data_IF_133421306946
#
_entry.id   IF_133421306946
#
_cell.length_a   1.000
_cell.length_b   1.000
_cell.length_c   1.000
_cell.angle_alpha   90.00
_cell.angle_beta   90.00
_cell.angle_gamma   90.00
#
_symmetry.space_group_name_H-M   'P 1'
#
loop_
_entity.id
_entity.type
_entity.pdbx_description
1 polymer ?
#
# COMPACT_ATOMS: atom_id res chain seq x y z
N UNK A 1 -18.43 -12.68 20.92
CA UNK A 1 -18.94 -11.25 20.52
C UNK A 1 -18.02 -11.01 19.69
N UNK A 2 -18.26 -11.11 17.69
CA UNK A 2 -16.86 -10.80 16.88
C UNK A 2 -16.54 -9.40 17.27
N UNK A 3 -15.17 -8.95 16.90
CA UNK A 3 -14.86 -7.14 16.96
C UNK A 3 -15.40 -6.86 15.95
N UNK A 4 -15.64 -5.37 16.10
CA UNK A 4 -15.62 -4.31 14.80
C UNK A 4 -14.80 -4.38 13.94
N UNK A 5 -14.82 -4.46 12.48
CA UNK A 5 -14.23 -4.35 11.54
C UNK A 5 -13.18 -3.21 11.61
N UNK A 6 -13.41 -2.01 12.50
CA UNK A 6 -12.32 -1.21 11.99
C UNK A 6 -11.45 -1.46 13.55
N UNK A 7 -11.58 -2.28 13.99
CA UNK A 7 -10.46 -2.96 15.51
C UNK A 7 -10.14 -3.95 15.10
N UNK A 8 -10.08 -4.51 13.76
CA UNK A 8 -9.31 -5.82 13.36
C UNK A 8 -8.01 -5.47 12.41
N UNK A 9 -8.42 -4.57 11.74
CA UNK A 9 -7.29 -3.75 10.80
C UNK A 9 -6.51 -2.65 10.76
N UNK A 10 -5.24 -2.71 11.07
CA UNK A 10 -4.47 -1.46 11.28
C UNK A 10 -4.91 -0.28 10.28
N UNK A 11 -4.96 1.21 11.20
CA UNK A 11 -5.57 2.31 10.21
C UNK A 11 -4.19 3.10 9.57
N UNK A 12 -2.88 2.26 10.21
CA UNK A 12 -1.84 2.48 8.96
C UNK A 12 -1.51 1.04 7.93
N UNK A 13 -2.17 0.01 7.63
CA UNK A 13 -2.34 -0.96 6.68
C UNK A 13 -2.37 -0.28 5.38
N UNK A 14 -1.55 -0.71 4.37
CA UNK A 14 -1.18 -0.61 3.15
C UNK A 14 -2.35 -0.90 2.03
N UNK A 15 -3.48 -2.13 2.39
CA UNK A 15 -4.47 -2.24 1.71
C UNK A 15 -5.77 -1.48 2.70
N UNK A 16 -5.71 -0.91 3.47
CA UNK A 16 -7.09 -0.04 4.29
C UNK A 16 -6.95 1.14 3.80
N UNK A 17 -5.46 1.50 3.89
CA UNK A 17 -5.52 3.26 3.25
C UNK A 17 -5.70 3.24 1.65
N UNK A 18 -5.41 2.63 1.16
CA UNK A 18 -5.25 2.92 -0.24
C UNK A 18 -6.63 2.55 -0.80
N UNK A 19 -7.24 1.44 -0.24
CA UNK A 19 -8.80 0.92 -0.22
C UNK A 19 -9.68 1.99 -0.17
N UNK A 20 -9.16 3.18 1.08
CA UNK A 20 -10.22 4.06 1.94
C UNK A 20 -9.70 5.58 0.91
N UNK A 21 -8.66 5.64 -0.18
CA UNK A 21 -7.92 6.61 -0.30
C UNK A 21 -9.29 6.30 -2.49
N UNK A 22 -9.27 4.97 -2.73
CA UNK A 22 -10.17 4.74 -4.05
C UNK A 22 -11.49 4.78 -3.47
N UNK A 23 -11.52 4.39 -2.51
CA UNK A 23 -13.53 4.93 -2.26
C UNK A 23 -13.62 6.24 -1.93
N UNK A 24 -12.88 7.16 -1.56
CA UNK A 24 -13.13 8.74 -1.60
C UNK A 24 -12.98 9.34 -3.10
N UNK A 25 -12.37 8.19 -3.90
CA UNK A 25 -11.90 9.35 -5.41
C UNK A 25 -13.25 8.97 -5.86
N UNK A 26 -13.60 7.56 -5.88
CA UNK A 26 -15.18 7.41 -6.34
C UNK A 26 -16.61 8.13 -6.24
N UNK A 27 -16.46 8.89 -4.98
CA UNK A 27 -17.56 9.73 -4.46
C UNK A 27 -16.89 10.86 -4.98
N UNK A 28 -15.68 11.44 -5.55
CA UNK A 28 -15.51 12.87 -5.92
C UNK A 28 -14.56 13.52 -4.79
N UNK A 29 -14.44 12.81 -3.85
CA UNK A 29 -14.03 13.59 -2.50
C UNK A 29 -12.21 13.74 -2.27
N UNK A 30 -11.87 14.55 -1.73
CA UNK A 30 -10.76 14.65 -1.21
C UNK A 30 -10.13 13.46 -0.27
N UNK A 31 -8.70 12.82 -0.16
CA UNK A 31 -8.88 12.13 1.00
C UNK A 31 -7.63 12.97 1.60
N UNK A 32 -7.80 13.18 2.73
CA UNK A 32 -6.46 13.71 3.84
C UNK A 32 -6.34 13.01 4.74
N UNK A 33 -5.80 13.54 5.42
CA UNK A 33 -5.18 12.76 6.82
C UNK A 33 -5.51 11.67 6.94
N UNK A 34 -5.19 10.70 6.12
CA UNK A 34 -5.20 9.04 5.61
C UNK A 34 -6.96 9.12 6.35
N UNK A 35 -7.58 9.33 5.73
CA UNK A 35 -8.96 9.37 6.04
C UNK A 35 -9.55 9.75 7.16
N UNK A 36 -8.61 9.93 8.07
CA UNK A 36 -9.38 10.59 9.20
C UNK A 36 -9.78 11.89 9.74
N UNK A 37 -10.55 11.90 10.33
CA UNK A 37 -11.09 13.18 10.97
C UNK A 37 -10.11 14.35 11.14
N UNK A 38 -10.81 15.46 10.57
CA UNK A 38 -10.02 17.11 10.56
C UNK A 38 -9.57 17.29 12.27
N UNK A 39 -10.14 17.14 13.26
CA UNK A 39 -9.52 17.36 14.27
C UNK A 39 -8.36 16.27 14.99
N UNK A 40 -8.59 15.11 14.49
CA UNK A 40 -7.57 14.11 14.56
C UNK A 40 -5.97 14.97 13.63
N UNK A 41 -6.27 15.24 12.41
CA UNK A 41 -5.77 15.96 11.28
C UNK A 41 -4.78 17.03 12.69
N UNK A 42 -5.45 17.79 13.16
CA UNK A 42 -5.15 19.32 13.98
C UNK A 42 -3.76 18.67 15.01
N UNK A 43 -4.32 17.40 15.76
CA UNK A 43 -3.50 16.97 17.03
C UNK A 43 -2.36 16.39 16.06
N UNK A 44 -2.23 16.13 14.92
CA UNK A 44 -0.68 15.14 14.31
C UNK A 44 -0.29 16.66 14.09
N UNK A 45 -0.34 17.56 13.52
CA UNK A 45 -0.33 18.87 13.24
C UNK A 45 0.60 19.59 14.74
N UNK A 46 0.13 19.00 15.03
CA UNK A 46 0.01 20.12 16.93
C UNK A 46 1.64 19.27 17.21
N UNK A 47 1.04 17.80 17.45
CA UNK A 47 2.56 17.03 17.90
C UNK A 47 3.33 16.72 17.10
N UNK A 48 3.88 17.03 15.22
CA UNK A 48 4.26 17.00 14.89
C UNK A 48 5.23 18.19 14.72
N UNK A 49 4.99 19.07 15.86
CA UNK A 49 6.06 20.20 16.40
C UNK A 49 7.04 19.73 17.06
N UNK A 50 6.77 18.62 18.18
CA UNK A 50 7.28 17.90 19.39
C UNK A 50 8.81 17.72 18.70
N UNK A 51 10.15 17.98 19.70
CA UNK A 51 11.12 17.02 19.75
C UNK A 51 10.91 15.46 18.99
N UNK A 52 11.47 14.58 18.12
CA UNK A 52 11.59 13.87 18.20
C UNK A 52 12.05 12.66 19.27
N UNK A 53 12.14 12.67 20.47
CA UNK A 53 12.55 11.67 21.62
C UNK A 53 11.11 11.63 22.32
N UNK A 54 10.41 12.84 22.62
CA UNK A 54 8.71 13.12 22.74
C UNK A 54 7.89 12.18 21.82
N UNK A 55 7.73 12.59 20.78
CA UNK A 55 7.24 12.13 19.60
C UNK A 55 7.35 10.49 19.59
N UNK A 56 8.26 10.24 19.73
CA UNK A 56 8.48 8.67 19.86
C UNK A 56 7.99 7.65 20.83
N UNK A 57 7.94 8.84 21.86
CA UNK A 57 7.55 7.68 22.93
C UNK A 57 5.75 7.95 22.66
N UNK A 58 5.24 8.88 22.26
CA UNK A 58 3.60 9.02 21.99
C UNK A 58 3.75 7.84 20.90
N UNK A 59 4.47 8.27 19.83
CA UNK A 59 4.08 6.95 18.66
C UNK A 59 4.06 5.44 19.23
N UNK A 60 5.13 5.36 19.94
CA UNK A 60 5.14 4.04 20.77
C UNK A 60 4.14 3.57 21.42
N UNK A 61 3.69 4.46 21.88
CA UNK A 61 2.04 4.14 22.88
C UNK A 61 0.80 4.27 22.18
N UNK A 62 0.63 5.31 21.25
CA UNK A 62 -0.48 4.97 20.22
C UNK A 62 -0.62 4.14 19.80
N UNK A 63 0.81 4.06 18.89
CA UNK A 63 0.38 2.49 17.97
C UNK A 63 0.63 1.23 18.66
N UNK A 64 0.85 0.88 19.37
CA UNK A 64 0.57 0.21 20.86
C UNK A 64 -1.16 -0.01 20.92
N UNK A 65 -1.98 0.47 20.49
CA UNK A 65 -3.41 0.71 21.30
C UNK A 65 -4.22 0.29 20.15
N UNK A 66 -3.54 0.27 18.66
CA UNK A 66 -4.18 -0.55 17.67
C UNK A 66 -4.43 -2.21 17.81
N UNK A 67 -3.15 -2.77 18.46
CA UNK A 67 -3.16 -3.98 18.64
C UNK A 67 -4.21 -4.46 19.04
N UNK A 68 -4.71 -5.70 18.21
CA UNK A 68 -5.62 -6.93 19.10
C UNK A 68 -5.41 -7.35 19.89
N UNK A 69 -6.00 -7.48 21.10
CA UNK A 69 -5.25 -8.37 21.93
C UNK A 69 -5.59 -10.27 21.52
N UNK A 70 -4.38 -10.83 21.96
CA UNK A 70 -4.01 -12.22 21.85
C UNK A 70 -5.25 -13.10 22.06
N UNK A 71 -5.82 -12.82 23.16
CA UNK A 71 -6.81 -13.18 23.82
C UNK A 71 -8.21 -13.04 22.75
N UNK A 72 -8.13 -12.37 22.28
CA UNK A 72 -9.79 -12.07 21.38
C UNK A 72 -9.03 -12.31 19.90
N UNK A 73 -8.15 -13.28 19.86
CA UNK A 73 -7.72 -13.30 17.95
C UNK A 73 -9.34 -13.95 17.36
N UNK A 74 -9.51 -15.12 18.38
CA UNK A 74 -10.55 -15.95 17.93
C UNK A 74 -12.44 -15.23 17.85
N UNK A 75 -12.04 -13.80 17.88
CA UNK A 75 -13.25 -13.17 17.93
C UNK A 75 -12.80 -12.16 16.61
N UNK A 76 -11.68 -11.87 15.92
CA UNK A 76 -11.49 -11.58 14.75
C UNK A 76 -12.08 -12.45 13.73
N UNK A 77 -13.06 -11.17 12.24
CA UNK A 77 -13.75 -11.92 11.58
C UNK A 77 -13.73 -11.30 10.33
N UNK A 78 -12.75 -11.63 9.42
CA UNK A 78 -12.05 -10.96 8.59
C UNK A 78 -13.18 -10.79 7.24
N UNK A 79 -14.61 -11.39 7.57
CA UNK A 79 -15.49 -11.77 6.63
C UNK A 79 -16.18 -10.60 6.53
N UNK A 80 -16.40 -9.99 7.93
CA UNK A 80 -17.12 -8.66 8.29
C UNK A 80 -16.01 -7.96 7.68
N UNK A 81 -15.01 -7.58 7.38
CA UNK A 81 -13.59 -6.69 7.20
C UNK A 81 -14.04 -7.04 5.80
N UNK A 82 -14.06 -7.70 5.02
CA UNK A 82 -14.44 -7.62 3.42
C UNK A 82 -15.88 -7.72 2.96
N UNK A 83 -16.45 -7.50 3.84
CA UNK A 83 -18.30 -6.88 3.75
C UNK A 83 -17.73 -5.12 3.96
N UNK A 84 -17.24 -4.47 5.02
CA UNK A 84 -17.25 -3.61 5.16
C UNK A 84 -16.33 -2.35 4.55
N UNK A 85 -15.41 -3.82 3.54
CA UNK A 85 -14.62 -2.99 2.36
C UNK A 85 -15.21 -3.22 1.15
N UNK A 86 -16.19 -4.03 0.61
CA UNK A 86 -17.23 -3.77 -0.54
C UNK A 86 -18.29 -2.91 -0.61
N UNK A 87 -18.80 -3.17 0.90
CA UNK A 87 -20.00 -2.05 0.69
C UNK A 87 -19.34 -0.63 0.85
N UNK A 88 -17.92 -0.24 0.81
CA UNK A 88 -17.72 1.14 1.35
C UNK A 88 -17.95 1.91 -0.32
N UNK A 89 -18.23 0.94 -1.46
CA UNK A 89 -18.06 1.74 -2.80
C UNK A 89 -19.47 1.65 -3.30
N UNK A 90 -19.38 3.18 -3.95
CA UNK A 90 -20.88 4.04 -4.15
C UNK A 90 -21.50 3.23 -4.73
N UNK A 91 -22.85 3.05 -4.85
CA UNK A 91 -24.16 1.71 -5.09
C UNK A 91 -24.06 1.71 -6.87
N UNK A 92 -22.87 1.55 -7.54
CA UNK A 92 -23.39 1.49 -9.04
C UNK A 92 -22.91 0.22 -9.62
N UNK A 93 -22.87 0.16 -11.43
CA UNK A 93 -22.47 -0.57 -11.73
C UNK A 93 -21.50 0.17 -12.73
N UNK A 94 -19.67 -1.04 -12.47
CA UNK A 94 -18.72 -0.49 -12.59
C UNK A 94 -17.99 -0.88 -14.17
N UNK A 95 -17.54 -0.47 -14.44
CA UNK A 95 -16.99 -1.14 -16.01
C UNK A 95 -15.87 -2.05 -15.74
N UNK A 96 -14.99 -1.92 -14.59
CA UNK A 96 -14.23 -2.99 -14.22
C UNK A 96 -14.27 -2.60 -13.32
N UNK A 97 -12.85 -3.59 -12.29
CA UNK A 97 -12.61 -4.04 -10.93
C UNK A 97 -10.89 -4.41 -10.85
N UNK A 98 -10.33 -3.66 -10.23
CA UNK A 98 -9.04 -4.30 -9.59
C UNK A 98 -9.06 -5.43 -8.41
N UNK A 99 -8.23 -6.52 -8.33
CA UNK A 99 -8.64 -7.28 -7.40
C UNK A 99 -7.25 -7.87 -6.80
N UNK A 100 -6.93 -7.99 -5.90
CA UNK A 100 -5.66 -8.48 -5.65
C UNK A 100 -4.54 -7.92 -4.95
N UNK A 101 -3.33 -8.00 -5.02
CA UNK A 101 -2.06 -7.31 -4.20
C UNK A 101 -2.38 -5.41 -3.89
N UNK A 102 -1.83 -5.29 -2.97
CA UNK A 102 -1.28 -3.57 -2.43
C UNK A 102 -0.71 -2.75 -3.85
N UNK A 103 -1.05 -1.66 -4.57
CA UNK A 103 0.24 -1.04 -5.29
C UNK A 103 -0.61 0.51 -5.12
N UNK A 104 0.37 1.28 -4.90
CA UNK A 104 -0.09 2.50 -4.81
C UNK A 104 -0.18 3.46 -6.49
N UNK A 105 0.71 3.34 -7.06
CA UNK A 105 0.37 3.42 -8.19
C UNK A 105 -1.05 3.01 -9.13
N UNK A 106 -1.17 1.76 -8.77
CA UNK A 106 -2.72 0.83 -9.72
C UNK A 106 -3.11 1.44 -8.55
N UNK A 107 -3.41 1.94 -7.40
CA UNK A 107 -4.57 2.85 -7.16
C UNK A 107 -4.85 4.32 -7.31
N UNK A 108 -3.59 4.94 -8.20
CA UNK A 108 -3.91 6.21 -8.76
C UNK A 108 -4.75 5.89 -10.23
N UNK A 109 -3.99 4.50 -10.77
CA UNK A 109 -4.89 4.45 -12.28
C UNK A 109 -6.69 3.38 -11.62
N UNK A 110 -6.80 2.88 -10.60
CA UNK A 110 -7.92 2.46 -10.25
C UNK A 110 -8.78 3.79 -10.05
N UNK A 111 -8.70 4.73 -9.19
CA UNK A 111 -9.12 6.34 -8.91
C UNK A 111 -9.05 7.06 -10.48
N UNK A 112 -8.78 7.10 -11.41
CA UNK A 112 -8.90 7.59 -12.72
C UNK A 112 -9.65 6.84 -13.36
N UNK A 113 -9.78 5.29 -13.62
CA UNK A 113 -10.86 4.91 -14.00
C UNK A 113 -12.08 4.72 -13.57
N UNK A 114 -11.88 5.33 -12.08
CA UNK A 114 -13.53 5.02 -11.44
C UNK A 114 -13.72 4.06 -11.43
N UNK A 115 -12.95 2.45 -10.98
CA UNK A 115 -13.25 1.47 -10.67
C UNK A 115 -12.69 1.00 -9.02
N UNK A 116 -13.30 0.24 -8.85
CA UNK A 116 -13.36 -0.38 -7.27
C UNK A 116 -11.43 -0.96 -7.05
N UNK A 117 -10.78 -1.49 -6.24
CA UNK A 117 -10.37 -2.39 -5.61
C UNK A 117 -10.41 -3.40 -4.26
N UNK A 118 -10.34 -4.82 -4.91
CA UNK A 118 -10.55 -5.68 -3.54
C UNK A 118 -9.34 -5.79 -3.28
N UNK A 119 -9.28 -5.90 -1.96
CA UNK A 119 -7.59 -6.20 -1.57
C UNK A 119 -7.75 -7.94 -1.31
N UNK A 120 -6.53 -8.61 -1.76
CA UNK A 120 -6.45 -9.90 -0.95
C UNK A 120 -5.65 -9.56 0.38
N UNK A 121 -4.62 -8.81 0.90
CA UNK A 121 -3.75 -8.95 1.88
C UNK A 121 -4.55 -7.52 2.82
N UNK A 122 -4.42 -8.30 4.07
CA UNK A 122 -4.69 -7.23 5.34
C UNK A 122 -3.75 -7.49 6.61
N UNK A 123 -3.45 -6.18 7.46
CA UNK A 123 -2.77 -6.51 8.35
C UNK A 123 -3.53 -6.11 9.68
N UNK A 124 -3.44 -7.25 10.36
CA UNK A 124 -3.90 -7.30 11.66
C UNK A 124 -3.18 -6.87 12.74
N UNK A 125 -2.41 -6.24 13.09
CA UNK A 125 -1.75 -5.65 14.51
C UNK A 125 -2.74 -6.78 15.53
N UNK A 126 -1.24 -7.27 16.39
CA UNK A 126 -1.54 -8.48 17.69
C UNK A 126 -0.37 -7.40 18.69
N UNK A 127 -1.10 -7.36 19.66
CA UNK A 127 -0.64 -6.37 20.59
C UNK A 127 0.31 -7.58 21.34
N UNK A 128 1.71 -7.26 21.29
CA UNK A 128 2.82 -7.76 21.77
C UNK A 128 3.68 -7.12 22.41
N UNK A 129 4.15 -7.22 23.98
CA UNK A 129 5.66 -6.41 24.04
C UNK A 129 6.76 -7.14 23.63
N UNK A 130 7.79 -7.11 23.39
CA UNK A 130 8.81 -7.77 22.46
C UNK A 130 10.43 -6.97 22.24
N UNK A 131 10.98 -7.55 22.29
CA UNK A 131 12.59 -7.40 21.75
C UNK A 131 12.23 -7.29 19.76
N UNK A 132 12.80 -5.91 19.44
CA UNK A 132 12.59 -6.41 17.97
C UNK A 132 13.96 -6.86 17.53
N UNK A 133 14.75 -6.99 18.18
CA UNK A 133 16.21 -8.29 17.73
C UNK A 133 15.84 -9.40 18.35
N UNK A 134 14.72 -9.25 18.51
CA UNK A 134 14.46 -11.52 19.01
C UNK A 134 13.26 -11.55 17.82
N UNK A 135 13.51 -11.94 16.47
CA UNK A 135 12.83 -12.60 15.58
C UNK A 135 12.10 -14.01 15.63
N UNK A 136 12.77 -15.02 16.82
CA UNK A 136 12.64 -15.89 16.97
C UNK A 136 11.55 -15.99 18.11
N UNK A 137 11.79 -14.61 19.17
CA UNK A 137 10.64 -15.00 20.34
C UNK A 137 9.00 -13.98 19.44
N UNK A 138 9.61 -14.05 18.28
CA UNK A 138 8.07 -13.31 17.60
C UNK A 138 7.67 -14.62 16.83
N UNK A 139 8.53 -15.11 16.23
CA UNK A 139 7.66 -16.53 15.79
C UNK A 139 7.23 -17.40 16.85
N UNK A 140 7.49 -17.83 17.75
CA UNK A 140 6.90 -18.23 19.07
C UNK A 140 6.21 -18.12 19.18
N UNK A 141 5.87 -16.28 19.67
CA UNK A 141 4.33 -16.07 19.28
C UNK A 141 3.79 -16.12 18.93
N UNK A 142 3.87 -16.20 17.76
CA UNK A 142 2.81 -16.29 15.98
C UNK A 142 2.28 -18.12 16.59
N UNK A 143 3.15 -19.15 16.87
CA UNK A 143 2.83 -20.16 16.86
C UNK A 143 1.93 -20.81 17.97
N UNK A 144 2.41 -19.92 18.85
CA UNK A 144 1.53 -19.60 20.28
C UNK A 144 -0.08 -19.05 19.89
N UNK A 145 -0.46 -17.97 19.20
CA UNK A 145 -1.78 -17.32 18.89
C UNK A 145 -2.08 -17.28 17.81
N UNK A 146 -1.46 -17.36 16.44
CA UNK A 146 -1.83 -17.44 15.29
C UNK A 146 -2.71 -18.63 15.29
N UNK A 147 -2.38 -19.79 15.93
CA UNK A 147 -3.77 -20.87 15.54
C UNK A 147 -5.49 -20.32 15.54
N UNK A 148 -5.32 -19.64 16.76
CA UNK A 148 -6.85 -18.82 17.34
C UNK A 148 -7.03 -18.08 16.01
N UNK A 149 -6.26 -17.55 15.62
CA UNK A 149 -7.55 -16.55 14.12
C UNK A 149 -7.31 -17.24 12.76
N UNK A 150 -6.35 -18.46 13.02
CA UNK A 150 -6.55 -19.16 11.61
C UNK A 150 -7.96 -20.38 11.77
N UNK A 151 -8.35 -20.71 13.01
CA UNK A 151 -9.76 -20.94 12.85
C UNK A 151 -10.98 -20.74 13.23
N UNK A 152 -10.65 -18.88 13.17
CA UNK A 152 -11.68 -18.59 13.26
C UNK A 152 -12.03 -17.90 12.16
N UNK A 153 -10.79 -17.89 11.20
CA UNK A 153 -11.01 -17.68 9.62
C UNK A 153 -10.10 -18.40 8.40
N UNK A 154 -11.38 -19.76 8.50
CA UNK A 154 -10.53 -21.04 7.47
C UNK A 154 -10.18 -20.89 5.93
N UNK A 155 -10.73 -19.36 5.38
CA UNK A 155 -10.82 -19.28 4.07
C UNK A 155 -9.23 -18.14 3.98
N UNK A 156 -8.52 -17.86 5.26
CA UNK A 156 -6.79 -17.13 5.13
C UNK A 156 -6.00 -17.97 5.40
N UNK A 157 -4.99 -17.64 4.63
CA UNK A 157 -3.83 -18.21 4.85
C UNK A 157 -2.92 -16.63 5.92
N UNK A 158 -2.05 -17.06 6.74
CA UNK A 158 -1.63 -15.99 7.81
C UNK A 158 0.10 -15.99 7.38
N UNK A 159 0.90 -14.89 7.45
CA UNK A 159 1.88 -14.42 7.34
C UNK A 159 2.34 -13.42 8.37
N UNK A 160 3.35 -14.24 8.74
CA UNK A 160 3.55 -13.55 10.53
C UNK A 160 5.32 -12.35 9.98
N UNK A 161 5.24 -11.48 10.09
CA UNK A 161 5.91 -10.78 9.76
C UNK A 161 7.17 -10.15 10.65
N UNK A 162 7.82 -9.88 11.09
CA UNK A 162 9.15 -9.40 12.06
C UNK A 162 9.96 -8.27 11.01
N UNK A 163 9.98 -7.15 10.96
CA UNK A 163 11.17 -6.58 10.48
C UNK A 163 11.52 -5.34 11.36
N UNK A 164 12.45 -5.69 11.95
CA UNK A 164 13.56 -5.31 12.59
C UNK A 164 14.20 -4.01 12.36
N UNK A 165 14.19 -3.78 10.62
CA UNK A 165 14.74 -2.70 10.22
C UNK A 165 13.60 -1.61 10.04
N UNK A 166 12.83 -1.78 9.03
CA UNK A 166 11.73 -0.68 8.96
C UNK A 166 11.01 -0.57 10.43
N UNK A 167 10.51 -1.41 10.70
CA UNK A 167 9.24 -1.48 11.91
C UNK A 167 9.81 -1.27 13.20
N UNK A 168 11.12 -1.38 13.31
CA UNK A 168 11.69 -1.48 14.35
C UNK A 168 10.77 -0.77 15.61
N UNK A 169 9.87 0.48 15.78
CA UNK A 169 9.23 0.96 16.54
C UNK A 169 7.85 0.45 16.76
N UNK A 170 7.29 -0.27 15.55
CA UNK A 170 6.18 -1.23 15.84
C UNK A 170 6.37 -2.32 16.23
N UNK A 171 7.04 -3.45 15.97
CA UNK A 171 7.36 -4.68 16.34
C UNK A 171 7.76 -4.28 17.49
N UNK A 172 8.47 -3.46 18.63
CA UNK A 172 8.81 -3.65 20.17
C UNK A 172 7.18 -3.29 21.06
N UNK A 173 6.33 -3.53 20.36
CA UNK A 173 5.23 -3.48 20.96
C UNK A 173 3.56 -3.70 19.99
N UNK A 174 3.76 -4.63 19.19
CA UNK A 174 2.98 -5.34 18.08
C UNK A 174 3.20 -6.63 17.37
N UNK A 175 3.33 -7.61 16.75
CA UNK A 175 3.05 -8.51 16.09
C UNK A 175 2.13 -8.34 14.37
N UNK A 176 2.65 -7.68 13.45
CA UNK A 176 2.02 -8.17 12.30
C UNK A 176 1.68 -9.41 12.02
N UNK A 177 0.27 -9.61 11.69
CA UNK A 177 -0.59 -10.82 11.59
C UNK A 177 -0.59 -10.71 10.09
N UNK A 178 -0.25 -10.79 8.41
CA UNK A 178 -0.47 -10.23 7.30
C UNK A 178 -1.38 -11.66 7.21
N UNK A 179 -2.67 -11.20 6.87
CA UNK A 179 -3.37 -11.83 6.23
C UNK A 179 -3.58 -12.29 4.69
N UNK A 180 -3.83 -13.44 4.31
CA UNK A 180 -4.03 -13.12 2.59
C UNK A 180 -5.29 -14.21 2.65
N UNK A 181 -6.31 -13.72 1.54
CA UNK A 181 -7.81 -14.51 1.53
C UNK A 181 -7.16 -15.88 0.41
N UNK A 182 -7.48 -17.13 0.45
CA UNK A 182 -6.58 -17.99 -0.20
C UNK A 182 -7.93 -18.30 -1.34
N UNK A 183 -9.56 -18.05 -1.20
CA UNK A 183 -10.52 -17.98 -2.05
C UNK A 183 -11.09 -16.44 -2.41
N UNK A 184 -11.97 -16.17 -3.11
CA UNK A 184 -12.91 -15.34 -2.99
C UNK A 184 -13.92 -15.39 -2.17
N UNK A 185 -13.45 -14.41 -1.36
CA UNK A 185 -14.37 -14.52 0.11
C UNK A 185 -16.14 -14.06 -0.69
N UNK A 186 -16.99 -14.76 0.37
CA UNK A 186 -18.83 -14.55 -0.29
C UNK A 186 -18.99 -12.75 -0.43
N UNK A 187 -18.39 -12.19 0.61
CA UNK A 187 -18.57 -10.12 0.42
C UNK A 187 -17.95 -9.93 -1.01
N UNK A 188 -16.58 -10.66 -1.79
CA UNK A 188 -16.34 -9.73 -3.20
C UNK A 188 -17.11 -10.78 -4.64
N UNK A 189 -17.29 -12.56 -3.86
CA UNK A 189 -18.03 -12.69 -4.91
C UNK A 189 -19.65 -12.12 -5.25
N UNK A 190 -20.21 -11.64 -4.44
CA UNK A 190 -21.18 -10.92 -4.04
C UNK A 190 -21.08 -9.30 -4.40
N UNK A 191 -19.88 -8.63 -4.44
CA UNK A 191 -19.87 -7.36 -5.01
C UNK A 191 -19.76 -7.67 -6.53
N UNK A 192 -18.37 -8.41 -6.98
CA UNK A 192 -18.54 -8.89 -8.37
C UNK A 192 -19.57 -9.03 -9.33
N UNK A 193 -20.28 -10.07 -8.39
CA UNK A 193 -21.91 -10.09 -9.12
C UNK A 193 -23.05 -9.16 -9.36
N UNK A 194 -23.25 -8.55 -8.16
CA UNK A 194 -23.94 -7.42 -7.92
C UNK A 194 -23.54 -6.33 -8.60
N UNK A 195 -22.26 -5.60 -9.30
CA UNK A 195 -21.86 -3.95 -9.47
C UNK A 195 -21.02 -4.22 -10.69
N UNK A 196 -20.43 -5.79 -11.06
CA UNK A 196 -19.56 -5.72 -11.96
C UNK A 196 -20.90 -5.35 -13.26
N UNK A 197 -20.26 -4.81 -13.78
CA UNK A 197 -20.93 -4.33 -15.55
C UNK A 197 -20.65 -6.27 -16.77
N UNK A 198 -21.74 -6.85 -16.79
CA UNK A 198 -21.68 -7.59 -17.18
C UNK A 198 -20.37 -7.63 -18.82
N UNK A 199 -19.93 -8.29 -18.83
CA UNK A 199 -18.59 -8.92 -19.73
C UNK A 199 -17.45 -7.49 -19.34
N UNK A 200 -17.56 -6.72 -18.13
CA UNK A 200 -16.67 -5.99 -18.01
C UNK A 200 -15.17 -6.69 -17.06
N UNK A 201 -14.01 -6.09 -17.56
CA UNK A 201 -12.91 -6.74 -16.78
C UNK A 201 -12.84 -7.03 -15.87
N UNK A 202 -12.09 -8.15 -15.42
CA UNK A 202 -11.34 -7.92 -13.93
C UNK A 202 -9.80 -8.05 -14.11
N UNK A 203 -9.17 -6.95 -13.65
CA UNK A 203 -7.98 -6.57 -13.81
C UNK A 203 -7.31 -7.26 -11.97
N UNK A 204 -6.73 -8.33 -12.11
CA UNK A 204 -5.71 -9.43 -11.22
C UNK A 204 -4.29 -9.06 -10.86
N UNK A 205 -4.29 -7.98 -9.93
CA UNK A 205 -3.00 -7.47 -9.42
C UNK A 205 -2.03 -8.53 -8.76
N UNK A 206 -0.91 -9.07 -9.52
CA UNK A 206 -0.63 -10.44 -9.05
C UNK A 206 1.22 -10.04 -8.83
N UNK A 207 1.50 -9.13 -7.44
CA UNK A 207 2.60 -9.23 -7.32
C UNK A 207 3.18 -10.31 -6.86
N UNK A 208 3.90 -11.29 -7.60
CA UNK A 208 5.16 -12.29 -7.51
C UNK A 208 6.17 -12.41 -6.37
N UNK A 209 6.36 -11.11 -5.55
CA UNK A 209 7.10 -11.42 -5.00
C UNK A 209 7.24 -12.68 -3.59
N UNK A 210 8.07 -12.97 -3.66
CA UNK A 210 8.26 -14.25 -2.33
C UNK A 210 9.42 -13.65 -1.75
N UNK A 211 9.34 -14.45 -0.66
CA UNK A 211 10.59 -14.11 0.49
C UNK A 211 11.13 -15.42 1.17
N UNK A 212 12.11 -16.05 1.46
CA UNK A 212 12.48 -16.73 2.61
C UNK A 212 11.73 -16.53 3.71
N UNK A 213 10.77 -17.86 4.06
CA UNK A 213 10.30 -18.24 4.99
C UNK A 213 10.34 -19.41 5.89
N UNK A 214 10.01 -19.47 7.32
CA UNK A 214 9.78 -20.63 8.03
C UNK A 214 8.73 -21.00 8.31
N UNK A 215 8.41 -22.12 8.30
CA UNK A 215 6.93 -22.63 7.76
C UNK A 215 6.30 -23.24 9.31
N UNK A 216 5.38 -22.04 9.78
CA UNK A 216 4.91 -22.56 11.44
C UNK A 216 3.89 -23.81 11.75
N UNK A 217 2.99 -23.72 10.43
CA UNK A 217 1.84 -24.86 10.08
C UNK A 217 1.43 -24.67 8.37
N UNK A 218 0.57 -25.09 8.49
CA UNK A 218 0.03 -25.57 7.17
C UNK A 218 -0.70 -24.42 6.15
N UNK A 219 -0.87 -23.30 7.28
CA UNK A 219 -1.92 -21.81 6.90
C UNK A 219 -0.72 -21.02 7.52
N UNK A 220 -0.03 -21.02 8.09
CA UNK A 220 0.95 -20.28 8.66
C UNK A 220 2.43 -20.10 8.55
N UNK A 221 2.78 -19.08 7.86
CA UNK A 221 4.50 -18.78 7.17
C UNK A 221 4.92 -17.57 8.57
N UNK A 222 6.33 -17.74 9.00
CA UNK A 222 6.98 -16.77 8.88
C UNK A 222 8.11 -15.90 8.13
N UNK A 223 8.16 -14.69 8.30
CA UNK A 223 8.78 -14.08 7.61
C UNK A 223 9.81 -13.31 8.20
N UNK A 224 11.09 -13.24 8.11
CA UNK A 224 11.89 -12.06 9.00
C UNK A 224 12.67 -11.29 7.92
N UNK A 225 12.37 -9.76 8.06
CA UNK A 225 12.43 -8.94 7.53
C UNK A 225 11.32 -8.74 6.20
N UNK A 226 10.98 -7.43 5.67
CA UNK A 226 10.17 -7.04 4.72
C UNK A 226 11.12 -6.03 3.69
N UNK A 227 10.62 -5.75 2.54
CA UNK A 227 10.84 -5.09 1.47
C UNK A 227 11.34 -3.81 1.70
N UNK A 228 12.55 -3.10 1.97
CA UNK A 228 12.80 -1.90 2.30
C UNK A 228 14.14 -1.68 2.66
N UNK A 229 14.66 -1.41 1.76
CA UNK A 229 16.09 -1.04 1.64
C UNK A 229 17.25 -2.17 2.14
N UNK A 230 16.93 -3.38 2.79
CA UNK A 230 17.64 -4.54 3.14
C UNK A 230 17.39 -6.07 1.90
N UNK A 231 18.36 -6.39 1.98
CA UNK A 231 18.18 -7.64 1.14
C UNK A 231 17.61 -8.70 1.89
N UNK A 232 17.13 -9.98 1.38
CA UNK A 232 16.32 -11.51 2.66
C UNK A 232 17.75 -11.31 3.23
N UNK A 233 18.94 -12.22 2.63
CA UNK A 233 19.96 -12.43 3.19
C UNK A 233 20.90 -11.76 3.89
N UNK A 234 20.45 -10.17 4.39
CA UNK A 234 20.59 -9.48 5.09
C UNK A 234 19.88 -9.30 6.53
N UNK A 235 18.74 -9.49 6.15
CA UNK A 235 17.71 -9.62 7.32
C UNK A 235 18.26 -11.35 7.96
N UNK A 236 18.33 -12.19 7.28
CA UNK A 236 18.27 -13.62 7.77
C UNK A 236 20.43 -13.69 8.92
N UNK A 237 20.89 -12.77 8.16
CA UNK A 237 22.41 -13.01 8.70
C UNK A 237 22.40 -12.41 10.12
N UNK A 238 21.16 -11.54 10.62
CA UNK A 238 20.81 -10.36 12.00
C UNK A 238 20.91 -11.96 12.63
N UNK A 239 21.50 -11.37 14.23
CA UNK A 239 21.00 -12.37 15.16
C UNK A 239 19.80 -12.84 15.49
N UNK A 240 19.98 -14.15 15.84
CA UNK A 240 18.39 -14.71 16.38
C UNK A 240 17.72 -14.97 15.35
N UNK A 241 17.69 -14.69 13.90
CA UNK A 241 16.96 -14.93 12.88
C UNK A 241 16.75 -16.44 12.66
N UNK A 242 15.08 -17.39 12.70
CA UNK A 242 14.80 -18.24 12.38
C UNK A 242 15.58 -18.58 11.43
N UNK A 243 16.11 -19.70 10.84
CA UNK A 243 16.20 -19.97 9.71
C UNK A 243 15.00 -20.80 8.65
N UNK A 244 14.96 -19.93 6.98
CA UNK A 244 13.87 -20.35 6.32
C UNK A 244 13.65 -21.82 6.02
N UNK A 245 13.00 -22.34 5.95
CA UNK A 245 12.69 -23.74 5.43
C UNK A 245 12.08 -23.67 4.35
N UNK A 246 11.81 -22.67 3.50
CA UNK A 246 10.70 -22.66 1.87
C UNK A 246 11.06 -21.17 1.63
N UNK A 247 10.35 -20.59 0.65
CA UNK A 247 9.38 -20.10 -0.20
C UNK A 247 8.31 -19.37 0.24
N UNK A 248 7.84 -18.17 0.85
CA UNK A 248 5.94 -18.08 0.34
C UNK A 248 6.12 -16.37 -0.61
N UNK A 249 4.80 -16.43 -0.32
CA UNK A 249 4.64 -15.20 -0.86
C UNK A 249 5.05 -13.77 -0.03
N UNK A 250 5.31 -12.93 -0.34
CA UNK A 250 5.99 -11.83 0.60
C UNK A 250 4.94 -11.19 1.71
N UNK A 251 5.24 -11.29 2.72
CA UNK A 251 4.02 -10.89 3.66
C UNK A 251 2.50 -9.87 3.24
N UNK A 252 3.50 -8.82 3.03
CA UNK A 252 3.10 -7.49 2.22
C UNK A 252 2.18 -7.42 1.51
N UNK A 253 3.19 -7.80 0.00
CA UNK A 253 2.85 -7.23 -1.55
C UNK A 253 2.26 -8.62 -2.02
N UNK A 254 3.07 -9.50 -1.91
CA UNK A 254 3.13 -11.11 -2.65
C UNK A 254 1.51 -11.53 -2.79
N UNK A 255 1.25 -11.62 -3.75
CA UNK A 255 -0.34 -12.14 -3.78
C UNK A 255 -0.07 -13.89 -3.48
N UNK A 256 -1.27 -14.39 -3.20
CA UNK A 256 -1.47 -15.46 -2.57
C UNK A 256 -1.73 -17.04 -3.71
N UNK A 257 -1.11 -17.84 -4.38
CA UNK A 257 -1.65 -18.39 -5.23
C UNK A 257 -2.55 -19.05 -5.17
N UNK A 258 -3.42 -19.80 -4.12
CA UNK A 258 -4.60 -19.86 -4.66
C UNK A 258 -5.49 -19.21 -4.55
N UNK A 259 -5.66 -17.60 -4.08
CA UNK A 259 -6.67 -17.10 -4.30
C UNK A 259 -6.34 -16.15 -6.11
N UNK A 260 -5.18 -16.22 -6.52
CA UNK A 260 -4.85 -16.16 -7.85
C UNK A 260 -6.11 -16.84 -8.69
N UNK A 261 -5.39 -17.93 -8.13
CA UNK A 261 -6.46 -19.18 -9.20
C UNK A 261 -7.66 -19.15 -8.85
N UNK A 262 -8.23 -18.73 -7.48
CA UNK A 262 -9.66 -18.33 -7.60
C UNK A 262 -10.24 -17.30 -8.24
N UNK A 263 -9.90 -16.28 -8.40
CA UNK A 263 -9.99 -15.24 -9.43
C UNK A 263 -10.30 -15.24 -10.51
N UNK A 264 -9.36 -16.43 -11.75
CA UNK A 264 -9.22 -16.79 -12.80
C UNK A 264 -10.37 -18.08 -12.84
N UNK A 265 -10.37 -18.96 -11.97
CA UNK A 265 -11.91 -19.50 -12.48
C UNK A 265 -12.86 -19.02 -12.50
N UNK A 266 -13.09 -18.02 -11.46
CA UNK A 266 -14.28 -16.92 -11.39
C UNK A 266 -14.64 -16.25 -12.81
N UNK A 267 -13.60 -15.81 -12.97
CA UNK A 267 -13.46 -14.85 -14.32
C UNK A 267 -14.18 -15.90 -15.30
N UNK A 268 -13.29 -16.84 -16.06
CA UNK A 268 -13.99 -17.90 -16.85
C UNK A 268 -15.12 -18.45 -16.54
N UNK A 269 -15.71 -18.80 -15.42
CA UNK A 269 -17.32 -19.21 -15.01
C UNK A 269 -17.94 -18.36 -15.41
N UNK A 270 -17.74 -16.77 -15.16
CA UNK A 270 -18.70 -15.79 -15.28
C UNK A 270 -18.28 -15.41 -16.34
N UNK A 271 -18.00 -15.21 -17.77
CA UNK A 271 -17.68 -14.45 -18.68
C UNK A 271 -17.52 -12.96 -18.28
N UNK A 272 -16.25 -13.20 -17.83
CA UNK A 272 -15.78 -11.74 -17.57
C UNK A 272 -14.48 -11.98 -17.64
N UNK A 273 -13.89 -10.81 -19.11
CA UNK A 273 -12.20 -11.28 -19.10
C UNK A 273 -11.50 -10.72 -17.91
N UNK A 274 -10.15 -11.56 -17.99
CA UNK A 274 -9.12 -11.65 -16.81
C UNK A 274 -8.15 -10.56 -17.53
N UNK A 275 -7.79 -9.70 -17.14
CA UNK A 275 -6.79 -8.97 -17.44
C UNK A 275 -5.75 -9.08 -16.12
N UNK A 276 -4.69 -9.95 -16.26
CA UNK A 276 -3.73 -9.90 -15.35
C UNK A 276 -2.56 -8.81 -15.06
N UNK A 277 -2.10 -8.40 -14.17
CA UNK A 277 -1.37 -7.26 -14.08
C UNK A 277 -0.27 -8.26 -13.16
N UNK A 278 0.84 -8.74 -13.90
CA UNK A 278 1.70 -9.45 -13.58
C UNK A 278 3.11 -9.08 -13.25
N UNK A 279 3.83 -8.67 -11.62
CA UNK A 279 4.95 -8.18 -11.19
C UNK A 279 5.65 -8.53 -10.65
N UNK A 280 7.08 -8.27 -10.45
CA UNK A 280 7.47 -8.65 -9.21
C UNK A 280 8.23 -7.48 -8.79
N UNK A 281 7.62 -7.55 -7.40
CA UNK A 281 7.72 -6.23 -6.59
C UNK A 281 7.09 -4.99 -6.59
N UNK A 282 6.39 -4.30 -5.29
CA UNK A 282 5.41 -3.44 -5.75
C UNK A 282 6.12 -1.88 -6.41
N UNK A 283 7.28 -1.66 -6.74
CA UNK A 283 7.63 -1.14 -7.54
C UNK A 283 7.92 -1.00 -8.99
N UNK A 284 7.67 -2.19 -9.73
CA UNK A 284 7.69 -2.43 -10.82
C UNK A 284 6.53 -1.65 -11.78
N UNK A 285 5.09 -1.14 -11.29
CA UNK A 285 3.89 -0.92 -11.73
C UNK A 285 4.26 0.95 -12.25
N UNK A 286 5.22 1.26 -11.18
CA UNK A 286 4.94 2.99 -11.06
C UNK A 286 5.52 3.61 -12.26
N UNK A 287 6.52 2.95 -13.28
CA UNK A 287 6.60 3.78 -14.16
C UNK A 287 5.71 3.14 -15.72
N UNK A 288 5.46 2.29 -16.13
CA UNK A 288 4.39 2.51 -17.30
C UNK A 288 2.72 3.00 -16.71
N UNK A 289 2.33 2.87 -15.22
CA UNK A 289 1.70 3.83 -14.47
C UNK A 289 1.51 5.32 -14.78
N UNK A 290 2.63 5.78 -14.59
CA UNK A 290 3.25 6.84 -14.92
C UNK A 290 2.62 7.46 -16.04
N UNK A 291 3.31 6.80 -17.30
CA UNK A 291 3.12 7.18 -18.59
C UNK A 291 1.89 7.33 -19.18
N UNK A 292 1.14 5.93 -18.65
CA UNK A 292 -0.48 5.78 -18.97
C UNK A 292 -1.26 7.36 -18.64
N UNK A 293 -1.13 7.56 -17.21
CA UNK A 293 -1.23 9.04 -16.40
C UNK A 293 -0.87 10.21 -17.56
N UNK A 294 0.08 10.23 -17.71
CA UNK A 294 0.48 11.27 -18.70
C UNK A 294 0.32 11.21 -19.90
N UNK A 295 -0.12 10.68 -20.53
CA UNK A 295 -0.39 10.44 -22.15
C UNK A 295 -1.90 10.73 -21.56
N UNK A 296 -2.99 9.69 -20.80
CA UNK A 296 -4.16 10.33 -20.85
C UNK A 296 -4.19 11.98 -20.22
N UNK A 297 -3.29 12.61 -19.29
CA UNK A 297 -3.58 14.29 -19.49
C UNK A 297 -3.32 15.00 -20.38
N UNK A 298 -2.25 14.55 -21.47
CA UNK A 298 -1.64 15.23 -22.89
C UNK A 298 -3.03 15.46 -23.49
N UNK A 299 -3.77 14.22 -23.68
CA UNK A 299 -4.86 13.84 -24.47
C UNK A 299 -5.94 14.74 -24.03
N UNK A 300 -5.96 15.20 -22.61
CA UNK A 300 -6.51 16.53 -22.29
C UNK A 300 -6.44 17.61 -22.87
N UNK A 301 -4.84 17.66 -22.59
CA UNK A 301 -4.46 19.28 -23.45
C UNK A 301 -3.90 19.84 -21.66
N UNK A 302 -4.06 19.00 -20.60
CA UNK A 302 -3.34 19.44 -19.41
C UNK A 302 -1.59 19.21 -19.63
N UNK A 303 -1.15 20.21 -18.56
CA UNK A 303 0.03 20.35 -18.51
C UNK A 303 0.91 18.57 -18.35
N UNK A 304 1.65 18.14 -18.59
CA UNK A 304 2.26 16.80 -18.42
C UNK A 304 3.65 17.35 -17.18
N UNK A 305 4.22 18.50 -17.36
CA UNK A 305 5.49 18.57 -17.19
C UNK A 305 5.79 18.79 -15.33
N UNK A 306 5.13 18.29 -15.10
CA UNK A 306 4.98 17.92 -12.76
C UNK A 306 4.80 16.98 -12.62
N UNK A 307 5.69 15.83 -12.13
CA UNK A 307 5.57 14.64 -11.63
C UNK A 307 5.18 15.17 -10.18
N UNK A 308 4.31 13.91 -9.21
CA UNK A 308 4.11 13.90 -7.77
C UNK A 308 4.85 12.58 -7.68
N UNK A 309 5.64 12.64 -6.47
CA UNK A 309 6.60 11.08 -6.14
C UNK A 309 5.41 10.72 -4.70
N UNK A 310 4.49 10.58 -4.58
CA UNK A 310 3.69 9.45 -3.48
C UNK A 310 4.06 8.39 -3.15
N UNK A 311 3.99 8.03 -1.95
CA UNK A 311 5.24 7.10 -0.95
C UNK A 311 4.08 6.15 0.16
N UNK A 312 4.55 5.03 -0.22
CA UNK A 312 3.63 4.37 0.89
C UNK A 312 2.04 4.54 0.48
N UNK A 313 1.44 5.06 2.14
CA UNK A 313 0.26 5.06 2.22
C UNK A 313 -0.10 6.91 1.84
N UNK A 314 0.76 7.32 1.35
CA UNK A 314 0.50 8.96 1.98
C UNK A 314 0.58 9.63 0.47
N UNK A 315 -0.91 8.71 0.00
CA UNK A 315 -1.66 9.98 -0.92
C UNK A 315 -2.89 10.17 -1.57
N UNK A 316 -3.12 11.22 -2.22
CA UNK A 316 -4.62 11.81 -2.71
C UNK A 316 -4.88 11.25 -3.73
N UNK A 317 -5.22 10.18 -4.68
CA UNK A 317 -5.68 10.21 -6.30
C UNK A 317 -6.87 11.09 -6.56
N UNK A 318 -7.60 11.46 -5.77
CA UNK A 318 -8.39 12.20 -6.38
C UNK A 318 -7.76 13.47 -6.70
N UNK A 319 -7.17 14.19 -5.46
CA UNK A 319 -6.46 15.70 -6.16
C UNK A 319 -5.29 15.91 -6.69
N UNK A 320 -4.54 14.30 -6.55
CA UNK A 320 -3.54 14.56 -8.07
C UNK A 320 -3.86 14.33 -9.11
N UNK A 321 -5.28 13.65 -9.54
CA UNK A 321 -5.48 13.69 -10.93
C UNK A 321 -6.22 15.05 -11.64
N UNK A 322 -6.58 15.71 -10.23
CA UNK A 322 -8.01 17.08 -10.13
C UNK A 322 -6.70 18.40 -10.58
N UNK A 323 -5.38 17.92 -10.57
CA UNK A 323 -4.23 19.07 -10.13
C UNK A 323 -3.43 18.63 -11.51
N UNK A 324 -3.99 17.79 -12.36
CA UNK A 324 -2.99 16.98 -13.64
C UNK A 324 -1.65 16.76 -12.83
N UNK A 325 -1.37 16.38 -11.80
CA UNK A 325 0.02 15.64 -11.51
C UNK A 325 0.01 14.35 -12.46
N UNK A 326 1.08 13.88 -12.46
CA UNK A 326 1.74 12.82 -13.20
C UNK A 326 2.40 11.57 -11.45
N UNK A 327 1.47 10.77 -11.32
CA UNK A 327 2.08 10.33 -10.15
C UNK A 327 3.20 9.00 -10.45
N UNK A 328 4.37 8.94 -9.79
CA UNK A 328 5.20 8.18 -9.75
C UNK A 328 5.30 7.50 -8.45
N UNK A 329 4.47 6.44 -8.00
CA UNK A 329 4.33 6.09 -6.77
C UNK A 329 6.07 5.14 -6.56
N UNK A 330 6.52 5.59 -5.21
CA UNK A 330 7.24 4.74 -4.03
C UNK A 330 7.10 3.59 -3.07
N UNK A 331 6.97 2.41 -2.94
CA UNK A 331 6.61 2.35 -2.08
C UNK A 331 7.21 2.12 -0.84
N UNK A 332 8.55 2.60 -0.71
CA UNK A 332 9.00 3.22 0.39
C UNK A 332 10.02 4.43 0.33
N UNK A 333 10.57 5.00 0.90
CA UNK A 333 11.34 6.23 0.91
C UNK A 333 13.08 5.43 1.22
N UNK A 334 13.13 4.67 0.14
CA UNK A 334 14.68 3.75 -0.02
C UNK A 334 15.01 4.24 -0.79
N UNK A 335 16.39 3.93 -1.10
CA UNK A 335 17.29 3.69 -2.21
C UNK A 335 17.15 3.34 -3.68
N UNK A 336 16.33 1.46 -3.51
CA UNK A 336 16.08 0.83 -4.80
C UNK A 336 14.48 1.74 -5.32
N UNK A 337 13.28 2.19 -4.16
CA UNK A 337 12.69 3.05 -5.00
C UNK A 337 13.19 4.25 -5.84
N UNK A 338 14.25 4.98 -5.24
CA UNK A 338 14.80 6.10 -5.35
C UNK A 338 15.46 5.73 -7.51
N UNK A 339 16.41 4.79 -7.17
CA UNK A 339 17.16 4.11 -8.59
C UNK A 339 15.39 3.78 -9.35
N UNK A 340 14.74 3.63 -9.09
CA UNK A 340 13.16 3.45 -9.82
C UNK A 340 13.21 4.79 -10.71
N UNK A 341 13.17 5.76 -9.41
CA UNK A 341 12.78 6.96 -10.18
C UNK A 341 13.79 7.62 -10.84
N UNK A 342 14.95 7.68 -10.73
CA UNK A 342 15.95 7.70 -11.61
C UNK A 342 15.70 6.93 -12.93
N UNK A 343 15.57 6.02 -12.96
CA UNK A 343 15.64 5.59 -13.98
C UNK A 343 14.02 5.69 -14.89
N UNK A 344 13.32 5.93 -14.05
CA UNK A 344 11.63 6.89 -15.06
C UNK A 344 12.13 8.16 -15.41
N UNK A 345 13.16 8.96 -14.85
CA UNK A 345 12.98 10.03 -14.87
C UNK A 345 14.27 10.26 -16.28
N UNK A 346 15.24 9.16 -16.46
CA UNK A 346 16.39 9.09 -17.73
C UNK A 346 15.19 9.01 -18.85
N UNK A 347 13.98 8.33 -18.80
CA UNK A 347 13.42 7.79 -19.85
C UNK A 347 12.34 8.39 -20.55
N UNK A 348 11.43 8.55 -19.22
CA UNK A 348 10.29 9.03 -19.85
C UNK A 348 10.61 10.84 -20.08
N UNK A 349 9.42 11.77 -20.59
CA UNK A 349 9.78 12.65 -21.19
C UNK A 349 9.71 14.04 -20.35
N UNK A 350 11.22 14.80 -20.27
CA UNK A 350 11.45 15.89 -19.24
C UNK A 350 10.12 15.90 -18.32
N UNK A 351 10.52 16.59 -17.30
CA UNK A 351 9.78 17.41 -16.17
C UNK A 351 10.32 18.46 -15.60
N UNK A 352 9.89 19.63 -15.72
CA UNK A 352 9.84 20.71 -15.48
C UNK A 352 10.17 20.74 -13.90
N UNK A 353 9.44 20.15 -12.94
CA UNK A 353 9.00 19.91 -11.36
C UNK A 353 8.68 18.57 -11.03
N UNK A 354 9.39 18.37 -10.25
CA UNK A 354 8.87 16.78 -9.29
C UNK A 354 8.37 17.17 -7.64
N UNK A 355 7.49 16.85 -7.17
CA UNK A 355 7.12 17.37 -6.21
C UNK A 355 7.16 15.60 -5.47
N UNK A 356 8.19 15.41 -3.95
CA UNK A 356 8.28 14.82 -3.27
C UNK A 356 7.33 14.68 -1.75
N UNK A 357 6.08 13.60 -1.90
CA UNK A 357 5.74 13.59 -1.11
C UNK A 357 6.14 12.08 -0.23
N UNK A 358 6.87 12.02 0.16
CA UNK A 358 7.40 10.73 0.79
C UNK A 358 7.13 10.25 2.17
N UNK A 359 6.84 9.14 2.42
CA UNK A 359 5.96 8.59 3.94
C UNK A 359 7.07 8.65 4.82
N UNK A 360 6.92 8.88 5.99
CA UNK A 360 7.98 9.46 7.18
C UNK A 360 8.23 8.15 8.36
N UNK A 361 8.79 6.88 7.92
CA UNK A 361 8.25 5.88 9.19
C UNK A 361 9.06 5.97 10.44
N UNK A 362 9.39 7.50 10.51
CA UNK A 362 10.37 7.63 11.49
C UNK A 362 11.40 6.42 12.20
N UNK A 363 12.31 6.18 10.97
CA UNK A 363 12.92 4.75 11.94
C UNK A 363 14.15 5.14 10.86
N UNK A 364 15.18 5.39 11.48
CA UNK A 364 16.79 5.65 10.64
C UNK A 364 17.44 4.01 10.10
N UNK A 365 16.05 3.55 8.78
CA UNK A 365 16.97 2.13 8.69
C UNK A 365 17.65 2.42 7.56
N UNK A 366 18.47 0.87 7.48
CA UNK A 366 19.18 0.83 6.56
C UNK A 366 18.98 1.11 5.20
N UNK A 367 19.39 1.50 3.91
CA UNK A 367 18.62 1.70 2.82
C UNK A 367 17.83 2.57 2.63
N UNK A 368 17.67 3.69 3.44
CA UNK A 368 16.42 4.59 3.63
C UNK A 368 17.09 6.17 2.59
N UNK A 369 16.36 6.58 1.39
CA UNK A 369 16.77 7.70 1.06
C UNK A 369 16.18 8.80 1.59
N UNK A 370 17.21 9.96 1.61
CA UNK A 370 17.09 10.98 2.09
C UNK A 370 16.39 12.27 0.99
N UNK A 371 15.40 12.95 1.71
CA UNK A 371 15.17 14.68 0.90
C UNK A 371 16.54 14.82 -0.46
N UNK A 372 17.50 14.86 0.34
CA UNK A 372 18.94 15.20 -0.84
C UNK A 372 19.04 14.39 -1.69
N UNK A 373 19.01 13.09 -1.47
CA UNK A 373 19.36 11.97 -2.23
C UNK A 373 18.24 12.27 -3.32
N UNK A 374 16.68 12.57 -3.31
CA UNK A 374 15.40 12.65 -3.71
C UNK A 374 15.99 14.08 -4.67
N UNK A 375 16.62 15.09 -4.08
CA UNK A 375 17.01 16.34 -4.50
C UNK A 375 17.84 15.87 -5.67
N UNK A 376 18.93 15.50 -5.42
CA UNK A 376 19.85 15.01 -6.09
C UNK A 376 19.46 14.56 -7.64
N UNK A 377 18.52 13.72 -7.34
CA UNK A 377 18.22 12.40 -8.64
C UNK A 377 17.37 13.56 -9.62
N UNK A 378 16.61 14.23 -8.59
CA UNK A 378 15.78 15.25 -9.52
C UNK A 378 16.51 15.80 -10.27
N UNK A 379 17.15 16.74 -9.84
CA UNK A 379 18.17 18.11 -10.18
C UNK A 379 19.36 17.32 -11.30
N UNK A 380 19.54 16.00 -11.29
CA UNK A 380 20.41 15.55 -12.23
C UNK A 380 19.63 15.65 -13.93
N UNK A 381 18.54 15.37 -13.96
CA UNK A 381 18.02 15.14 -14.83
C UNK A 381 17.17 16.45 -14.74
N UNK A 382 17.22 17.54 -14.99
CA UNK A 382 17.50 19.08 -14.73
C UNK A 382 15.80 19.58 -14.46
N UNK A 383 15.04 18.74 -13.66
CA UNK A 383 13.99 19.36 -12.76
C UNK A 383 14.07 19.83 -11.56
N UNK A 384 12.91 20.70 -11.00
CA UNK A 384 13.22 21.41 -9.85
C UNK A 384 12.52 20.56 -8.61
N UNK A 385 13.16 20.00 -7.37
CA UNK A 385 12.96 19.52 -6.51
C UNK A 385 12.10 19.86 -5.50
N UNK A 386 10.96 19.81 -5.40
CA UNK A 386 10.18 20.33 -4.40
C UNK A 386 9.53 18.90 -3.09
N UNK A 387 9.79 18.96 -1.68
CA UNK A 387 9.53 18.41 -1.03
C UNK A 387 8.36 18.84 -0.50
N UNK A 388 7.22 18.33 -1.03
CA UNK A 388 5.77 18.37 -0.69
C UNK A 388 5.50 17.79 0.78
N UNK A 389 5.01 18.87 1.81
CA UNK A 389 4.17 18.56 2.88
C UNK A 389 5.54 18.05 3.85
N UNK A 390 6.50 17.61 3.31
CA UNK A 390 7.66 16.99 4.21
C UNK A 390 8.45 18.19 4.41
N UNK A 391 9.27 17.86 6.10
CA UNK A 391 10.54 18.81 6.52
C UNK A 391 11.32 18.15 6.32
N UNK A 392 12.61 18.55 5.19
CA UNK A 392 13.56 17.93 5.69
C UNK A 392 14.17 17.73 6.35
N UNK A 393 14.39 18.76 7.54
CA UNK A 393 14.90 18.91 8.46
C UNK A 393 15.31 17.75 9.37
N UNK A 394 14.04 17.23 9.34
CA UNK A 394 13.16 16.53 10.44
C UNK A 394 13.31 15.06 9.96
N UNK A 395 13.64 15.02 8.17
CA UNK A 395 13.98 13.00 7.89
C UNK A 395 14.48 12.46 8.83
N UNK A 396 14.28 11.20 9.19
CA UNK A 396 12.88 10.52 8.56
C UNK A 396 11.40 10.89 9.46
N UNK A 397 11.85 11.36 10.34
CA UNK A 397 10.77 11.65 11.84
C UNK A 397 9.74 12.44 11.54
N UNK A 398 9.20 13.34 10.68
CA UNK A 398 8.16 14.30 10.28
C UNK A 398 6.72 13.80 9.94
N UNK A 399 6.56 13.03 11.12
CA UNK A 399 4.98 12.44 11.00
C UNK A 399 4.17 13.49 11.07
N UNK A 400 3.96 14.90 11.06
CA UNK A 400 3.06 16.15 10.61
C UNK A 400 2.90 16.19 9.62
N UNK A 401 3.68 15.25 8.24
CA UNK A 401 3.52 15.69 7.12
C UNK A 401 2.09 14.68 7.06
N UNK A 402 1.71 13.75 7.48
CA UNK A 402 0.40 12.69 7.81
C UNK A 402 -0.77 13.90 7.45
N UNK A 403 -1.03 15.03 7.92
CA UNK A 403 -1.63 15.89 8.54
C UNK A 403 -1.48 17.04 7.66
N UNK A 404 -0.52 17.30 7.03
CA UNK A 404 -0.13 18.85 5.94
C UNK A 404 -0.56 18.42 4.44
N UNK A 405 -0.11 17.07 3.97
CA UNK A 405 0.08 16.93 2.94
C UNK A 405 -1.38 17.76 1.50
N UNK A 406 -2.52 17.13 2.45
CA UNK A 406 -4.07 17.42 2.12
C UNK A 406 -3.86 18.95 1.53
N UNK A 407 -3.70 20.03 2.49
CA UNK A 407 -3.48 21.57 2.02
C UNK A 407 -1.95 21.94 1.40
N UNK A 408 -1.33 21.14 0.96
CA UNK A 408 -0.39 21.13 0.40
C UNK A 408 -0.40 21.16 -0.80
N UNK A 409 -0.95 19.96 -0.86
CA UNK A 409 -1.78 19.61 -2.30
C UNK A 409 -3.16 20.23 -2.85
N UNK A 410 -3.60 21.32 -2.01
CA UNK A 410 -4.66 22.65 -2.27
C UNK A 410 -3.84 23.57 -2.61
N UNK A 411 -2.76 23.67 -2.50
CA UNK A 411 -2.24 24.98 -2.80
C UNK A 411 -1.68 24.67 -4.31
N UNK A 412 -2.05 23.53 -4.92
CA UNK A 412 -1.74 23.27 -6.17
C UNK A 412 -2.62 23.88 -6.99
N UNK A 413 -2.23 24.38 -8.47
CA UNK A 413 -3.03 24.99 -9.18
C UNK A 413 -4.18 23.63 -9.83
N UNK A 414 -5.45 23.99 -9.93
CA UNK A 414 -6.04 23.28 -10.28
C UNK A 414 -6.05 22.39 -12.11
N UNK A 415 -6.39 21.44 -12.41
CA UNK A 415 -6.36 21.10 -13.81
C UNK A 415 -6.85 22.47 -14.67
N UNK A 416 -7.10 22.21 -15.92
CA UNK A 416 -7.25 23.20 -16.98
C UNK A 416 -8.64 22.37 -17.36
N UNK A 417 -8.90 21.66 -17.24
CA UNK A 417 -9.93 20.45 -18.08
C UNK A 417 -10.96 20.20 -16.68
N UNK A 418 -11.80 19.87 -16.71
CA UNK A 418 -12.79 19.16 -15.81
C UNK A 418 -12.98 18.09 -16.31
N UNK A 419 -12.66 17.27 -14.38
CA UNK A 419 -12.02 15.24 -14.47
C UNK A 419 -13.15 14.99 -15.61
N UNK A 420 -12.68 13.91 -16.23
CA UNK A 420 -13.17 12.65 -16.88
C UNK A 420 -12.52 11.55 -16.44
N UNK A 421 -12.99 10.39 -16.35
CA UNK A 421 -12.86 9.09 -16.11
C UNK A 421 -11.65 8.13 -17.17
N UNK A 422 -10.99 8.02 -17.19
CA UNK A 422 -10.07 7.09 -18.09
C UNK A 422 -10.67 6.15 -18.22
N UNK A 423 -10.73 5.70 -19.80
CA UNK A 423 -11.53 4.47 -20.70
C UNK A 423 -10.65 3.26 -20.34
N UNK A 424 -10.95 2.03 -20.13
CA UNK A 424 -10.60 0.94 -19.44
C UNK A 424 -9.75 0.52 -20.80
N UNK A 425 -10.17 0.91 -21.75
CA UNK A 425 -9.35 -0.10 -23.13
C UNK A 425 -8.40 0.22 -23.38
N UNK A 426 -8.21 2.05 -22.94
CA UNK A 426 -7.27 2.30 -23.13
C UNK A 426 -6.06 2.38 -22.35
N UNK A 427 -6.16 2.05 -20.69
CA UNK A 427 -5.87 1.22 -19.92
C UNK A 427 -5.14 0.04 -20.20
N UNK A 428 -5.82 -1.10 -20.96
CA UNK A 428 -5.42 -2.45 -21.21
C UNK A 428 -4.23 -1.87 -22.36
N UNK A 429 -4.00 -1.59 -23.03
CA UNK A 429 -3.86 -1.14 -24.22
C UNK A 429 -2.57 -0.91 -23.61
N UNK A 430 -2.18 0.12 -22.53
CA UNK A 430 -1.45 0.66 -22.36
C UNK A 430 -0.68 -0.19 -21.59
N UNK A 431 -1.00 -1.21 -20.23
CA UNK A 431 -1.22 -2.13 -19.49
C UNK A 431 0.45 -3.41 -20.41
N UNK A 432 -0.51 -3.62 -21.38
CA UNK A 432 0.29 -4.42 -22.92
C UNK A 432 1.30 -3.82 -23.40
N UNK A 433 1.15 -2.61 -23.85
CA UNK A 433 2.17 -2.07 -25.01
C UNK A 433 3.92 -1.42 -23.76
N UNK A 434 3.35 -1.14 -22.58
CA UNK A 434 3.99 -0.34 -21.84
C UNK A 434 5.47 -1.41 -21.35
N UNK A 435 6.59 -0.85 -21.54
CA UNK A 435 7.73 -1.99 -20.96
C UNK A 435 7.74 -1.97 -19.39
N UNK A 436 7.31 -3.56 -18.83
CA UNK A 436 8.14 -3.36 -17.35
C UNK A 436 9.23 -4.02 -17.47
N UNK A 437 9.55 -2.31 -16.76
CA UNK A 437 11.09 -2.18 -16.20
C UNK A 437 11.36 -4.53 -15.40
N UNK A 438 12.73 -4.52 -16.25
CA UNK A 438 13.12 -5.73 -15.49
C UNK A 438 13.65 -5.63 -14.27
#
# INVERSE_FOLDING_TARGET
>A
MPLPPERVVASFDSASVMHASIAAALRGRPFSNLGNPEWLGRVVRVAGRMPWPALRELYRRVGGAEGVRPHHLDQVDLGAVAEAFAAEFPPRNYPAVMIGSSNGALAHLAAVMQIPWLPQTLLVPVHRLGDPDRPDQALEFGRQWGPALLRANPEIVLHQMHDSAQDRLMTARMTYFRVKWRSLHRAYLQFLTDRLAPGAPVFLINDQLRWPSTRVDERHWFQTGGLGGLSPREHLSRPHAPPPDGEAAEAEWGAEPEFVEAVRRWCDDHDHPLVEIGYTGPQQPAHPVADILRDWLAERGERTDTLIVPSFILSDPWRIANRALVPFWTYFAVQDALAALDRHLQTADSYRRVLVLAFQHGVSSPGIATADDFAAVIRKHGAEPTMLAVDPDRWPHDIGSLARYGAALDAIPPARRPWSPLAVDRVIKGLTEAPWPA
#
